data_IF_823330457269
#
_entry.id   IF_823330457269
#
_cell.length_a   1.000
_cell.length_b   1.000
_cell.length_c   1.000
_cell.angle_alpha   90.00
_cell.angle_beta   90.00
_cell.angle_gamma   90.00
#
_symmetry.space_group_name_H-M   'P 1'
#
loop_
_entity.id
_entity.type
_entity.pdbx_description
1 polymer ?
#
# COMPACT_ATOMS: atom_id res chain seq x y z
N UNK A 1 -7.74 4.06 0.14
CA UNK A 1 -7.41 2.64 -0.04
C UNK A 1 -6.17 2.39 -1.44
N UNK A 2 -6.19 3.69 -2.31
CA UNK A 2 -4.63 3.69 -3.12
C UNK A 2 -3.50 3.76 -2.12
N UNK A 3 -3.28 4.24 -0.74
CA UNK A 3 -2.20 3.69 0.00
C UNK A 3 -1.88 2.75 0.53
N UNK A 4 -2.73 1.97 0.85
CA UNK A 4 -2.71 0.38 1.08
C UNK A 4 -2.33 -0.51 0.40
N UNK A 5 -3.06 -0.06 -1.02
CA UNK A 5 -2.50 -1.10 -2.24
C UNK A 5 -0.99 -0.65 -2.66
N UNK A 6 -0.38 0.76 -2.32
CA UNK A 6 0.62 1.14 -3.00
C UNK A 6 1.54 -0.03 -1.95
N UNK A 7 1.56 0.20 -0.61
CA UNK A 7 2.30 -0.08 0.52
C UNK A 7 2.42 -2.21 0.78
N UNK A 8 1.69 -2.76 -0.19
CA UNK A 8 1.16 -3.93 -0.37
C UNK A 8 1.50 -4.37 -1.76
N UNK A 9 2.16 -3.46 -2.39
CA UNK A 9 2.84 -3.69 -4.01
C UNK A 9 1.59 -4.13 -4.83
N UNK A 10 0.51 -3.59 -4.41
CA UNK A 10 -0.45 -3.94 -5.46
C UNK A 10 -1.21 -2.35 -6.81
N UNK A 11 -0.04 -2.08 -6.71
CA UNK A 11 0.08 -0.57 -7.99
C UNK A 11 -1.50 -1.11 -8.74
N UNK A 12 -1.10 -2.06 -9.35
CA UNK A 12 -1.92 -2.09 -10.51
C UNK A 12 -3.72 -2.66 -10.18
N UNK A 13 -3.99 -2.52 -8.78
CA UNK A 13 -5.10 -2.24 -8.38
C UNK A 13 -5.76 -1.27 -7.47
N UNK A 14 -4.84 -0.01 -8.18
CA UNK A 14 -5.56 1.59 -8.22
C UNK A 14 -5.80 2.47 -9.71
N UNK A 15 -7.22 2.95 -9.44
CA UNK A 15 -7.72 3.25 -10.86
C UNK A 15 -7.47 5.07 -10.45
N UNK A 16 -7.29 5.51 -11.51
CA UNK A 16 -7.01 7.04 -11.33
C UNK A 16 -8.43 8.24 -11.48
N UNK A 17 -9.60 6.85 -11.88
CA UNK A 17 -10.67 7.44 -12.08
C UNK A 17 -11.58 6.39 -11.93
N UNK A 18 -12.84 6.70 -12.29
CA UNK A 18 -14.20 5.97 -12.98
C UNK A 18 -13.98 4.50 -13.95
N UNK A 19 -14.06 5.12 -14.74
CA UNK A 19 -13.69 4.41 -15.88
C UNK A 19 -12.46 3.64 -16.21
N UNK A 20 -11.36 3.82 -15.51
CA UNK A 20 -10.31 3.33 -15.12
C UNK A 20 -10.54 2.11 -14.12
N UNK A 21 -11.80 2.61 -13.47
CA UNK A 21 -12.06 1.20 -12.54
C UNK A 21 -12.63 0.47 -12.66
N UNK A 22 -14.11 0.58 -13.53
CA UNK A 22 -14.72 -0.38 -14.40
C UNK A 22 -13.35 -1.51 -15.41
N UNK A 23 -12.84 -0.38 -16.08
CA UNK A 23 -11.94 -1.46 -16.97
C UNK A 23 -11.00 -2.43 -15.94
N UNK A 24 -10.40 -1.79 -14.57
CA UNK A 24 -9.79 -3.24 -13.69
C UNK A 24 -10.42 -4.03 -13.21
N UNK A 25 -11.52 -3.78 -12.88
CA UNK A 25 -13.18 -4.76 -12.54
C UNK A 25 -12.91 -5.73 -13.29
N UNK A 26 -13.22 -5.61 -14.47
CA UNK A 26 -13.38 -6.32 -15.80
C UNK A 26 -12.25 -7.21 -15.92
N UNK A 27 -11.34 -6.55 -16.28
CA UNK A 27 -9.78 -7.36 -16.25
C UNK A 27 -9.59 -8.21 -15.00
N UNK A 28 -9.99 -8.12 -14.41
CA UNK A 28 -9.31 -9.14 -12.90
C UNK A 28 -11.05 -9.81 -12.67
N UNK A 29 -12.07 -9.57 -13.20
CA UNK A 29 -12.92 -10.85 -13.07
C UNK A 29 -13.20 -11.61 -14.37
N UNK A 30 -12.59 -11.21 -14.94
CA UNK A 30 -12.55 -12.18 -16.65
C UNK A 30 -11.66 -13.36 -15.97
N UNK A 31 -10.42 -13.32 -15.62
CA UNK A 31 -9.52 -14.09 -15.56
C UNK A 31 -9.56 -14.86 -13.76
N UNK A 32 -10.61 -15.58 -14.05
CA UNK A 32 -10.64 -16.50 -12.57
C UNK A 32 -9.77 -17.37 -11.96
N UNK A 33 -8.34 -18.11 -12.49
CA UNK A 33 -7.10 -18.48 -11.95
C UNK A 33 -6.78 -17.59 -11.58
N UNK A 34 -6.18 -16.79 -12.72
CA UNK A 34 -5.31 -15.12 -11.78
C UNK A 34 -5.97 -14.89 -10.26
N UNK A 35 -6.90 -14.27 -10.62
CA UNK A 35 -7.75 -14.18 -9.52
C UNK A 35 -7.81 -14.63 -7.89
N UNK A 36 -7.84 -16.13 -8.50
CA UNK A 36 -7.48 -17.14 -7.06
C UNK A 36 -6.49 -17.29 -7.05
N UNK A 37 -5.18 -17.07 -8.12
CA UNK A 37 -4.06 -16.99 -7.27
C UNK A 37 -3.50 -15.55 -6.70
N UNK A 38 -3.98 -14.67 -7.25
CA UNK A 38 -4.12 -13.74 -6.10
C UNK A 38 -4.34 -13.58 -4.99
N UNK A 39 -5.96 -14.05 -4.34
CA UNK A 39 -6.35 -14.01 -3.45
C UNK A 39 -5.51 -15.31 -2.46
N UNK A 40 -4.97 -16.12 -3.03
CA UNK A 40 -4.23 -17.42 -2.10
C UNK A 40 -2.66 -16.52 -1.88
N UNK A 41 -2.36 -16.17 -2.40
CA UNK A 41 -1.38 -15.26 -2.16
C UNK A 41 -1.22 -13.81 -1.34
N UNK A 42 -2.12 -13.56 -1.40
CA UNK A 42 -2.66 -11.87 -0.83
C UNK A 42 -1.99 -12.06 0.58
N UNK A 43 -2.37 -12.59 1.60
CA UNK A 43 -2.03 -12.61 2.60
C UNK A 43 -0.45 -12.33 2.93
N UNK A 44 0.34 -13.16 2.47
CA UNK A 44 1.32 -13.36 1.89
C UNK A 44 2.03 -12.22 1.73
N UNK A 45 1.78 -11.70 0.67
CA UNK A 45 2.23 -10.49 -0.06
C UNK A 45 1.85 -9.31 1.10
N UNK A 46 1.06 -9.32 1.73
CA UNK A 46 0.75 -8.00 2.77
C UNK A 46 1.71 -8.25 3.79
N UNK A 47 1.98 -9.56 4.51
CA UNK A 47 2.74 -9.88 5.72
C UNK A 47 4.06 -9.53 5.27
N UNK A 48 4.62 -9.80 3.77
CA UNK A 48 6.23 -9.59 3.61
C UNK A 48 6.14 -7.95 2.91
N UNK A 49 4.99 -7.42 3.13
CA UNK A 49 5.35 -6.37 2.76
C UNK A 49 5.46 -5.05 4.18
N UNK A 50 5.55 -3.82 3.75
CA UNK A 50 5.81 -2.88 4.99
C UNK A 50 4.55 -2.33 5.56
N UNK A 51 3.43 -2.77 5.02
CA UNK A 51 1.87 -2.83 5.14
C UNK A 51 1.85 -2.88 6.65
N UNK A 52 1.86 -3.81 7.10
CA UNK A 52 2.10 -4.34 8.20
C UNK A 52 3.07 -4.73 8.89
N UNK A 53 4.69 -4.08 8.92
CA UNK A 53 5.89 -4.18 9.64
C UNK A 53 5.39 -3.22 10.55
N UNK A 54 4.90 -3.62 11.79
CA UNK A 54 4.89 -2.39 13.16
C UNK A 54 6.16 -1.51 13.57
N UNK A 55 6.94 -2.94 13.70
CA UNK A 55 8.31 -2.20 14.26
C UNK A 55 8.91 -0.99 12.74
N UNK A 56 8.92 -1.20 11.87
CA UNK A 56 9.65 -0.94 10.62
C UNK A 56 8.76 0.54 10.79
N UNK A 57 7.20 0.78 10.86
CA UNK A 57 6.06 1.99 11.17
C UNK A 57 6.65 2.48 12.47
N UNK A 58 6.62 2.16 13.48
CA UNK A 58 6.94 2.67 14.84
C UNK A 58 8.69 3.65 14.87
N UNK A 59 9.45 2.96 13.98
CA UNK A 59 10.80 3.72 13.58
C UNK A 59 10.58 4.61 12.56
N UNK A 60 9.70 4.46 11.48
CA UNK A 60 9.87 5.76 10.38
C UNK A 60 9.42 6.50 11.29
N UNK A 61 7.97 6.76 12.34
CA UNK A 61 7.32 8.04 12.92
C UNK A 61 8.28 8.25 13.85
N UNK A 62 8.90 7.58 14.19
CA UNK A 62 9.92 8.27 15.52
C UNK A 62 11.06 9.48 14.85
N UNK A 63 11.52 8.61 13.43
CA UNK A 63 12.33 9.82 12.68
C UNK A 63 11.79 10.73 12.21
N UNK A 64 10.76 10.71 12.06
CA UNK A 64 9.99 11.69 11.60
C UNK A 64 9.00 12.42 12.55
N UNK A 65 8.86 12.57 13.63
CA UNK A 65 8.84 13.24 14.90
C UNK A 65 10.08 13.42 15.33
N UNK A 66 11.36 13.70 15.46
CA UNK A 66 12.34 13.87 15.40
C UNK A 66 13.07 15.10 14.58
N UNK A 67 12.37 14.74 13.39
CA UNK A 67 13.02 16.13 11.87
C UNK A 67 12.05 16.92 12.55
N UNK A 68 10.66 16.53 12.93
CA UNK A 68 10.12 18.01 13.13
C UNK A 68 10.68 18.70 13.89
N UNK A 69 10.93 17.93 15.26
CA UNK A 69 11.22 18.66 16.28
C UNK A 69 12.49 19.41 15.72
N UNK A 70 13.36 19.02 15.68
CA UNK A 70 14.65 19.48 15.42
C UNK A 70 14.74 20.73 14.36
N UNK A 71 13.81 20.46 13.30
CA UNK A 71 13.64 21.69 12.43
C UNK A 71 12.62 22.86 13.18
N UNK A 72 11.76 22.31 14.15
CA UNK A 72 11.18 23.30 14.93
C UNK A 72 11.87 24.47 16.10
N UNK A 73 12.97 23.69 16.68
CA UNK A 73 14.46 24.22 17.36
C UNK A 73 14.97 24.97 16.44
N UNK A 74 15.63 24.64 15.38
CA UNK A 74 16.31 25.28 14.61
C UNK A 74 15.74 26.33 13.96
N UNK A 75 14.43 26.83 13.95
CA UNK A 75 13.81 28.08 13.48
C UNK A 75 13.29 29.35 14.51
N UNK A 76 13.72 28.56 15.46
CA UNK A 76 13.65 29.42 16.76
C UNK A 76 14.50 29.64 17.32
#
# INVERSE_FOLDING_TARGET
TESVNHNCGMSDWIASDKNEYVKKAIKFSTNIERLTEINKNLRRTALESPLFNSSLFAKQLDNALWKMWNNFILKN
#
